data_IF_144351120361
#
_entry.id   IF_144351120361
#
_cell.length_a   1.000
_cell.length_b   1.000
_cell.length_c   1.000
_cell.angle_alpha   90.00
_cell.angle_beta   90.00
_cell.angle_gamma   90.00
#
_symmetry.space_group_name_H-M   'P 1'
#
loop_
_entity.id
_entity.type
_entity.pdbx_description
1 polymer ?
#
# COMPACT_ATOMS: atom_id res chain seq x y z
N UNK A 1 -8.32 17.38 26.77
CA UNK A 1 -8.04 17.05 25.35
C UNK A 1 -9.04 18.41 24.65
N UNK A 2 -9.08 18.57 23.77
CA UNK A 2 -10.10 19.52 22.75
C UNK A 2 -11.31 18.97 23.21
N UNK A 3 -12.64 19.61 22.53
CA UNK A 3 -13.50 18.49 21.83
C UNK A 3 -13.82 18.23 20.46
N UNK A 4 -13.34 19.06 19.67
CA UNK A 4 -13.34 19.19 18.58
C UNK A 4 -11.62 19.59 17.52
N UNK A 5 -11.72 18.96 16.42
CA UNK A 5 -10.21 18.96 15.78
C UNK A 5 -10.72 19.16 14.31
N UNK A 6 -9.59 19.31 13.55
CA UNK A 6 -9.69 19.50 11.79
C UNK A 6 -9.48 17.86 11.30
N UNK A 7 -10.49 17.80 10.28
CA UNK A 7 -10.21 16.63 9.67
C UNK A 7 -10.62 17.08 8.00
N UNK A 8 -9.78 16.41 7.41
CA UNK A 8 -10.72 16.11 5.84
C UNK A 8 -11.97 15.32 5.52
N UNK A 9 -12.95 15.30 5.12
CA UNK A 9 -13.95 15.25 4.69
C UNK A 9 -14.72 15.48 3.91
N UNK A 10 -14.97 13.75 3.31
CA UNK A 10 -15.95 13.52 2.08
C UNK A 10 -17.74 14.32 2.58
N UNK A 11 -17.86 15.40 2.26
CA UNK A 11 -19.19 15.58 2.92
C UNK A 11 -20.36 14.73 2.53
N UNK A 12 -20.34 14.78 0.58
CA UNK A 12 -21.70 14.15 0.29
C UNK A 12 -20.89 13.41 -1.05
N UNK A 13 -22.01 12.96 -2.13
CA UNK A 13 -22.08 11.77 -3.03
C UNK A 13 -21.30 12.53 -3.93
N UNK A 14 -20.06 13.75 -4.01
CA UNK A 14 -19.75 14.42 -5.40
C UNK A 14 -18.33 14.22 -5.52
N UNK A 15 -17.54 14.59 -6.02
CA UNK A 15 -16.03 15.23 -6.30
C UNK A 15 -16.16 15.73 -5.18
N UNK A 16 -14.39 15.90 -4.94
CA UNK A 16 -14.09 16.87 -3.69
C UNK A 16 -14.14 16.10 -2.25
N UNK A 17 -13.34 17.26 -1.43
CA UNK A 17 -13.40 16.85 0.00
C UNK A 17 -13.11 18.00 0.90
N UNK A 18 -13.40 18.51 1.93
CA UNK A 18 -13.34 19.59 2.27
C UNK A 18 -12.59 19.46 4.13
N UNK A 19 -11.90 20.46 4.47
CA UNK A 19 -11.70 20.93 5.89
C UNK A 19 -12.11 21.43 6.71
N UNK A 20 -12.90 20.72 7.34
CA UNK A 20 -14.13 20.94 8.14
C UNK A 20 -13.81 20.67 9.82
N UNK A 21 -13.92 21.40 10.68
CA UNK A 21 -13.93 21.07 12.63
C UNK A 21 -15.10 20.33 12.58
N UNK A 22 -14.85 19.18 13.16
CA UNK A 22 -15.77 18.42 13.76
C UNK A 22 -14.94 17.57 15.48
N UNK A 23 -16.36 17.03 16.24
CA UNK A 23 -16.11 16.56 16.46
C UNK A 23 -14.47 15.51 17.23
N UNK A 24 -14.16 15.70 18.30
CA UNK A 24 -13.08 14.39 17.97
C UNK A 24 -14.22 12.84 18.59
N UNK A 25 -14.06 12.08 18.25
CA UNK A 25 -13.97 10.92 18.14
C UNK A 25 -14.60 10.11 19.27
N UNK A 26 -15.59 9.91 19.92
CA UNK A 26 -15.78 9.03 21.31
C UNK A 26 -15.20 7.45 20.68
N UNK A 27 -14.58 7.07 21.71
CA UNK A 27 -13.73 5.87 21.85
C UNK A 27 -14.07 4.86 22.47
N UNK A 28 -14.67 3.40 22.43
CA UNK A 28 -15.31 2.35 23.53
C UNK A 28 -13.85 1.78 24.37
N UNK A 29 -14.62 0.94 25.18
CA UNK A 29 -13.86 -0.12 25.97
C UNK A 29 -12.36 -0.35 25.78
N UNK A 30 -12.29 -1.00 24.05
CA UNK A 30 -11.47 -1.72 23.51
C UNK A 30 -10.78 -0.70 22.47
N UNK A 31 -11.18 0.18 22.24
CA UNK A 31 -10.43 0.87 21.25
C UNK A 31 -9.36 2.19 21.90
N UNK A 32 -8.40 2.38 21.10
CA UNK A 32 -7.59 3.52 21.41
C UNK A 32 -7.43 4.81 20.37
N UNK A 33 -7.65 5.77 21.19
CA UNK A 33 -7.49 7.20 20.12
C UNK A 33 -5.99 7.89 20.38
N UNK A 34 -5.82 7.93 18.94
CA UNK A 34 -4.69 8.02 18.24
C UNK A 34 -4.32 9.54 17.80
N UNK A 35 -3.41 10.56 18.44
CA UNK A 35 -2.93 11.49 17.88
C UNK A 35 -1.96 11.45 16.75
N UNK A 36 -3.08 11.79 15.77
CA UNK A 36 -2.07 11.69 14.05
C UNK A 36 -0.91 12.59 13.82
N UNK A 37 0.03 11.90 13.86
CA UNK A 37 1.33 12.87 13.92
C UNK A 37 1.48 12.82 12.36
N UNK A 38 1.31 12.04 11.91
CA UNK A 38 1.33 12.21 10.04
C UNK A 38 0.63 10.96 9.67
N UNK A 39 0.06 11.30 8.06
CA UNK A 39 -0.54 10.29 7.32
C UNK A 39 -0.10 10.07 5.98
N UNK A 40 -0.49 9.42 4.85
CA UNK A 40 -0.06 9.19 3.62
C UNK A 40 -1.29 9.05 2.69
N UNK A 41 -1.24 9.68 1.61
CA UNK A 41 -1.87 9.56 0.72
C UNK A 41 -1.83 8.55 -0.42
N UNK A 42 -3.59 7.37 -0.61
CA UNK A 42 -3.19 6.19 -1.58
C UNK A 42 -4.21 6.38 -2.71
N UNK A 43 -3.71 5.59 -3.71
CA UNK A 43 -4.55 5.60 -4.92
C UNK A 43 -5.94 5.56 -4.39
N UNK A 44 -6.52 4.85 -3.58
CA UNK A 44 -7.90 4.43 -3.02
C UNK A 44 -8.42 5.74 -2.42
N UNK A 45 -7.87 6.53 -2.14
CA UNK A 45 -8.31 7.97 -1.83
C UNK A 45 -8.34 8.85 -2.73
N UNK A 46 -7.94 8.64 -3.97
CA UNK A 46 -8.09 9.27 -5.27
C UNK A 46 -9.29 9.10 -6.14
N UNK A 47 -9.59 7.83 -5.73
CA UNK A 47 -10.53 7.49 -5.63
C UNK A 47 -11.99 7.80 -5.01
N UNK A 48 -11.76 8.10 -3.93
CA UNK A 48 -13.11 8.58 -2.99
C UNK A 48 -12.78 10.21 -3.39
N UNK A 49 -11.91 10.57 -3.53
CA UNK A 49 -11.91 12.18 -4.21
C UNK A 49 -12.56 12.48 -5.41
N UNK A 50 -12.33 12.00 -6.37
CA UNK A 50 -13.00 11.86 -7.83
C UNK A 50 -14.19 11.51 -7.77
N UNK A 51 -14.86 10.61 -6.63
CA UNK A 51 -16.04 9.99 -6.79
C UNK A 51 -16.56 9.37 -7.91
N UNK A 52 -15.72 8.53 -8.34
CA UNK A 52 -15.77 7.48 -9.51
C UNK A 52 -16.41 6.14 -9.24
N UNK A 53 -16.64 5.10 -9.78
CA UNK A 53 -17.96 4.38 -9.94
C UNK A 53 -17.23 3.18 -8.93
N UNK A 54 -15.89 3.07 -7.99
CA UNK A 54 -15.92 2.52 -7.72
C UNK A 54 -16.12 3.22 -5.56
N UNK A 55 -16.24 4.51 -5.79
CA UNK A 55 -16.19 4.72 -4.59
C UNK A 55 -18.17 4.96 -4.72
N UNK A 56 -18.94 5.42 -5.40
CA UNK A 56 -20.13 5.54 -5.86
C UNK A 56 -20.80 3.98 -5.62
N UNK A 57 -20.28 2.90 -5.11
CA UNK A 57 -20.99 1.70 -4.88
C UNK A 57 -19.83 1.31 -3.81
N UNK A 58 -18.62 2.18 -3.04
CA UNK A 58 -18.59 1.70 -2.01
C UNK A 58 -18.41 2.97 -0.24
N UNK A 59 -18.55 3.88 -1.18
CA UNK A 59 -18.45 4.80 0.27
C UNK A 59 -19.96 5.65 0.79
N UNK A 60 -19.45 5.19 1.74
CA UNK A 60 -21.28 6.65 2.55
C UNK A 60 -20.86 7.56 3.30
N UNK A 61 -20.76 8.83 2.43
CA UNK A 61 -20.55 10.35 2.89
C UNK A 61 -21.78 10.49 4.09
N UNK A 62 -21.15 11.29 4.92
CA UNK A 62 -20.32 12.12 5.56
C UNK A 62 -19.15 11.01 5.88
N UNK A 63 -17.87 10.88 5.34
CA UNK A 63 -16.75 10.18 5.80
C UNK A 63 -15.28 11.24 5.99
N UNK A 64 -14.15 10.64 6.91
CA UNK A 64 -13.39 11.17 6.92
C UNK A 64 -12.41 10.14 6.27
N UNK A 65 -11.84 10.40 4.78
CA UNK A 65 -11.05 8.84 4.73
C UNK A 65 -9.45 8.95 5.71
N UNK A 66 -8.56 8.24 4.66
CA UNK A 66 -7.29 8.03 5.01
C UNK A 66 -7.27 7.21 6.26
N UNK A 67 -6.12 5.94 5.65
CA UNK A 67 -6.30 4.44 5.85
C UNK A 67 -4.55 4.69 6.18
N UNK A 68 -3.48 5.18 6.09
CA UNK A 68 -2.17 5.23 6.23
C UNK A 68 -1.65 6.50 7.25
N UNK A 69 -1.23 5.68 8.28
CA UNK A 69 -1.06 6.61 9.33
C UNK A 69 0.04 6.29 10.33
N UNK A 70 0.49 6.92 10.91
CA UNK A 70 1.25 6.92 12.21
C UNK A 70 1.21 7.83 13.32
N UNK A 71 1.56 7.86 14.61
CA UNK A 71 1.15 8.44 15.53
C UNK A 71 1.37 8.56 17.28
N UNK A 72 0.65 9.21 17.85
CA UNK A 72 1.16 8.76 19.57
C UNK A 72 -0.11 8.57 20.17
N UNK A 73 -0.56 7.75 21.17
CA UNK A 73 -1.21 7.12 21.95
C UNK A 73 -1.66 8.03 22.52
N UNK A 74 -3.06 9.24 22.48
CA UNK A 74 -3.51 10.34 23.00
C UNK A 74 -4.18 9.77 24.13
N UNK A 75 -5.31 8.55 24.37
CA UNK A 75 -5.70 7.92 24.95
C UNK A 75 -6.41 6.69 24.86
N UNK A 76 -6.67 5.75 25.95
CA UNK A 76 -7.69 4.35 25.36
C UNK A 76 -9.35 3.99 26.39
N UNK A 77 -9.31 3.04 26.01
CA UNK A 77 -10.50 2.50 26.89
C UNK A 77 -9.75 1.68 28.22
N UNK A 78 -10.70 1.41 28.99
CA UNK A 78 -10.07 0.82 30.17
C UNK A 78 -9.87 -0.37 30.00
N UNK A 79 -10.31 -1.61 28.90
CA UNK A 79 -10.02 -2.59 29.00
C UNK A 79 -9.00 -2.94 27.63
N UNK A 80 -8.10 -1.86 26.97
CA UNK A 80 -6.90 -1.52 26.43
C UNK A 80 -5.46 -2.25 27.69
N UNK A 81 -5.03 -2.98 27.13
CA UNK A 81 -3.76 -3.64 27.58
C UNK A 81 -2.31 -3.74 27.23
N UNK A 82 -2.20 -3.67 25.60
CA UNK A 82 -1.38 -3.38 24.94
C UNK A 82 -0.43 -2.47 24.93
N UNK A 83 -1.20 -0.99 24.81
CA UNK A 83 -0.46 -0.16 24.60
C UNK A 83 -0.44 1.14 25.81
N UNK A 84 0.39 2.02 25.98
CA UNK A 84 0.26 3.59 27.17
C UNK A 84 0.01 4.99 26.26
N UNK A 85 -0.23 5.28 27.09
CA UNK A 85 -0.02 7.22 26.38
C UNK A 85 0.79 7.47 26.08
N UNK A 86 0.92 8.14 25.04
CA UNK A 86 2.59 8.24 24.26
C UNK A 86 3.31 7.85 23.90
N UNK A 87 2.75 6.29 23.49
CA UNK A 87 2.79 5.24 22.47
C UNK A 87 3.13 5.64 21.33
N UNK A 88 4.90 5.47 20.39
CA UNK A 88 4.83 5.62 19.04
C UNK A 88 3.65 4.42 18.33
N UNK A 89 2.61 4.85 17.59
CA UNK A 89 1.58 3.37 16.96
C UNK A 89 1.68 3.76 15.32
N UNK A 90 1.58 2.90 14.47
CA UNK A 90 0.44 2.83 13.45
C UNK A 90 -0.43 1.86 13.36
N UNK A 91 -1.28 1.59 12.55
CA UNK A 91 -2.09 0.19 12.54
C UNK A 91 -2.79 -0.58 11.26
N UNK A 92 -2.75 -1.83 11.05
CA UNK A 92 -3.38 -2.15 10.22
C UNK A 92 -5.08 -1.69 10.31
N UNK A 93 -5.60 -1.13 8.91
CA UNK A 93 -6.64 -0.45 8.84
C UNK A 93 -7.56 -1.63 8.60
N UNK A 94 -7.80 -2.68 7.92
CA UNK A 94 -8.27 -3.57 7.97
C UNK A 94 -9.17 -4.63 9.41
N UNK A 95 -10.36 -4.06 9.43
CA UNK A 95 -10.75 -4.57 10.75
C UNK A 95 -11.29 -5.73 10.34
N UNK A 96 -10.61 -6.96 10.53
CA UNK A 96 -11.56 -8.19 10.48
C UNK A 96 -12.52 -8.52 11.40
N UNK A 97 -13.67 -9.86 11.17
CA UNK A 97 -14.36 -9.71 12.43
C UNK A 97 -14.49 -10.68 13.25
N UNK A 98 -12.57 -11.75 13.16
CA UNK A 98 -12.39 -12.50 13.67
C UNK A 98 -13.26 -13.93 14.28
N UNK A 99 -14.55 -14.44 13.17
CA UNK A 99 -15.53 -15.11 13.34
C UNK A 99 -15.12 -15.66 12.64
N UNK A 100 -15.18 -15.52 11.03
CA UNK A 100 -15.56 -16.02 9.48
C UNK A 100 -14.59 -17.19 9.30
N UNK A 101 -14.60 -18.14 8.68
CA UNK A 101 -13.25 -19.22 8.20
C UNK A 101 -11.95 -18.39 8.24
N UNK A 102 -12.10 -17.48 7.11
CA UNK A 102 -10.74 -17.08 6.88
C UNK A 102 -9.82 -16.53 8.04
N UNK A 103 -10.79 -15.83 8.88
CA UNK A 103 -9.90 -15.01 10.31
C UNK A 103 -10.09 -16.31 11.08
N UNK A 104 -10.42 -17.47 11.25
CA UNK A 104 -10.12 -18.65 12.64
C UNK A 104 -9.17 -19.70 11.38
N UNK A 105 -8.49 -19.31 9.89
CA UNK A 105 -7.80 -20.37 9.78
C UNK A 105 -6.50 -19.57 9.47
N UNK A 106 -6.48 -18.14 9.88
CA UNK A 106 -5.22 -17.19 10.14
C UNK A 106 -5.06 -16.78 8.30
N UNK A 107 -6.17 -16.18 7.40
CA UNK A 107 -6.52 -15.62 6.77
C UNK A 107 -7.30 -14.22 6.63
N UNK A 108 -7.09 -13.80 8.05
CA UNK A 108 -7.88 -12.72 8.37
C UNK A 108 -7.83 -11.14 7.53
N UNK A 109 -6.74 -11.06 6.86
CA UNK A 109 -6.74 -9.93 5.68
C UNK A 109 -7.56 -10.46 4.79
N UNK A 110 -8.32 -11.40 4.11
CA UNK A 110 -9.50 -11.92 3.23
C UNK A 110 -10.76 -12.06 4.61
N UNK A 111 -11.21 -11.26 5.59
CA UNK A 111 -11.98 -11.97 6.09
C UNK A 111 -13.43 -11.51 4.96
N UNK A 112 -14.24 -12.35 5.31
CA UNK A 112 -15.30 -12.10 4.46
C UNK A 112 -16.59 -10.44 4.98
N UNK A 113 -16.26 -10.45 6.38
CA UNK A 113 -16.60 -9.07 6.77
C UNK A 113 -16.01 -8.16 7.25
N UNK A 114 -14.72 -8.10 6.41
CA UNK A 114 -13.73 -6.75 6.42
C UNK A 114 -14.27 -5.31 6.56
N UNK A 115 -14.09 -4.63 7.93
CA UNK A 115 -14.16 -3.05 7.87
C UNK A 115 -12.53 -2.20 7.22
N UNK A 116 -12.50 -1.10 6.61
CA UNK A 116 -11.28 -0.50 6.23
C UNK A 116 -11.80 0.61 7.07
N UNK A 117 -10.67 1.21 7.94
CA UNK A 117 -11.07 2.45 8.55
C UNK A 117 -10.35 3.16 7.33
N UNK A 118 -10.92 4.72 6.93
CA UNK A 118 -10.55 5.38 6.47
C UNK A 118 -11.66 5.35 4.63
N UNK A 119 -12.04 4.03 5.09
CA UNK A 119 -13.55 3.47 3.81
C UNK A 119 -14.56 3.14 4.14
N UNK A 120 -14.94 2.80 5.09
CA UNK A 120 -15.97 1.92 5.99
C UNK A 120 -16.79 2.54 7.15
N UNK A 121 -15.47 3.40 7.37
CA UNK A 121 -15.73 4.08 9.02
C UNK A 121 -14.22 5.16 8.72
N UNK A 122 -14.60 6.31 9.86
CA UNK A 122 -14.09 7.63 9.71
C UNK A 122 -12.30 6.93 9.58
N UNK A 123 -11.53 7.50 9.31
CA UNK A 123 -9.76 7.50 9.03
C UNK A 123 -9.63 8.42 9.39
N UNK A 124 -7.60 8.54 8.91
CA UNK A 124 -6.44 9.44 9.58
C UNK A 124 -6.31 10.64 8.97
N UNK A 125 -7.20 10.69 7.94
CA UNK A 125 -7.13 12.41 7.03
C UNK A 125 -7.84 13.44 8.35
N UNK A 126 -7.26 13.36 9.73
CA UNK A 126 -7.96 14.45 10.74
C UNK A 126 -6.64 14.12 11.95
N UNK A 127 -6.53 14.96 12.96
CA UNK A 127 -5.68 15.35 14.30
C UNK A 127 -5.94 14.73 15.23
N UNK A 128 -7.10 13.03 15.02
CA UNK A 128 -7.26 12.33 15.79
C UNK A 128 -7.52 11.31 15.01
N UNK A 129 -7.77 9.85 15.54
CA UNK A 129 -8.10 8.74 15.23
C UNK A 129 -8.52 7.38 15.88
N UNK A 130 -9.76 6.69 15.84
CA UNK A 130 -10.01 5.99 16.80
C UNK A 130 -9.89 4.45 16.02
N UNK A 131 -8.59 3.68 16.82
CA UNK A 131 -8.38 2.26 16.03
C UNK A 131 -8.24 1.04 17.09
N UNK A 132 -9.20 -0.19 16.85
CA UNK A 132 -9.62 -1.02 18.00
C UNK A 132 -7.97 -1.37 18.39
N UNK A 133 -8.23 -1.87 19.66
CA UNK A 133 -6.40 -2.51 20.13
C UNK A 133 -6.22 -3.06 19.49
N UNK A 134 -6.45 -4.41 18.69
CA UNK A 134 -6.36 -5.54 17.66
C UNK A 134 -6.01 -5.02 16.62
N UNK A 135 -6.04 -3.85 16.51
CA UNK A 135 -5.04 -2.97 14.86
C UNK A 135 -4.16 -2.10 15.35
N UNK A 136 -4.06 -1.75 16.31
CA UNK A 136 -2.84 -1.05 16.81
C UNK A 136 -1.84 -1.97 16.50
N UNK A 137 -0.74 -1.16 16.11
CA UNK A 137 0.72 -1.65 15.90
C UNK A 137 1.96 -0.68 17.01
N UNK A 138 2.27 -1.08 17.56
CA UNK A 138 3.43 -0.58 18.46
C UNK A 138 4.85 -0.44 17.63
N UNK A 139 5.16 0.52 17.30
CA UNK A 139 5.88 0.96 16.42
C UNK A 139 7.71 1.23 17.87
N UNK A 140 8.79 0.55 16.87
CA UNK A 140 9.86 0.91 17.50
C UNK A 140 10.58 2.28 17.38
N UNK A 141 10.50 3.30 18.03
CA UNK A 141 11.12 4.63 18.50
C UNK A 141 11.74 5.32 16.99
N UNK A 142 12.59 4.40 16.69
CA UNK A 142 14.05 4.22 15.66
C UNK A 142 13.39 4.30 14.20
N UNK A 143 12.13 4.18 14.04
CA UNK A 143 11.41 4.02 12.53
C UNK A 143 10.66 5.48 12.13
N UNK A 144 11.56 6.10 11.21
CA UNK A 144 11.27 7.00 11.43
C UNK A 144 9.82 7.83 10.83
N UNK A 145 9.35 8.84 11.25
CA UNK A 145 7.42 8.82 11.33
C UNK A 145 7.31 8.76 9.88
N UNK A 146 8.48 9.19 9.20
CA UNK A 146 7.62 9.08 7.77
C UNK A 146 7.50 7.95 7.19
N UNK A 147 8.20 6.82 6.83
CA UNK A 147 7.93 5.33 7.16
C UNK A 147 6.82 4.68 7.85
N UNK A 148 7.07 5.59 8.99
CA UNK A 148 5.70 4.58 9.56
C UNK A 148 4.62 4.94 9.08
N UNK A 149 4.38 6.30 8.28
CA UNK A 149 3.10 6.66 8.29
C UNK A 149 2.76 5.41 6.69
N UNK A 150 3.76 4.85 6.03
CA UNK A 150 3.53 4.47 4.84
C UNK A 150 3.63 2.99 5.09
N UNK A 151 3.20 2.23 6.38
CA UNK A 151 3.32 0.97 6.64
C UNK A 151 2.36 0.15 5.89
N UNK A 152 1.37 0.82 5.44
CA UNK A 152 0.20 0.07 4.67
C UNK A 152 0.97 -0.13 3.16
N UNK A 153 0.90 0.40 2.51
CA UNK A 153 1.04 -0.25 1.23
C UNK A 153 2.65 -0.68 0.78
N UNK A 154 3.52 -0.55 2.31
CA UNK A 154 5.00 -1.21 2.73
C UNK A 154 4.46 -2.87 2.96
N UNK A 155 3.97 -3.14 3.77
CA UNK A 155 3.09 -4.62 4.20
C UNK A 155 2.33 -4.75 2.48
N UNK A 156 1.70 -4.27 1.71
CA UNK A 156 0.94 -4.71 0.14
C UNK A 156 2.36 -5.24 -0.42
N UNK A 157 3.71 -4.51 -0.47
CA UNK A 157 4.69 -4.88 -1.09
C UNK A 157 5.00 -6.18 -0.71
N UNK A 158 5.68 -6.16 0.97
CA UNK A 158 6.31 -6.97 1.53
C UNK A 158 5.08 -8.72 1.03
N UNK A 159 4.09 -8.61 1.38
CA UNK A 159 3.53 -9.27 0.97
C UNK A 159 3.44 -10.20 -0.69
N UNK A 160 3.39 -9.36 -1.28
CA UNK A 160 3.64 -9.61 -2.69
C UNK A 160 4.96 -10.53 -2.99
N UNK A 161 5.91 -9.86 -2.64
CA UNK A 161 7.60 -9.96 -2.52
C UNK A 161 7.50 -11.22 -1.84
N UNK A 162 6.52 -11.61 -1.13
CA UNK A 162 7.72 -12.80 0.15
C UNK A 162 5.89 -13.57 -0.01
N UNK A 163 5.45 -13.58 -0.95
CA UNK A 163 4.36 -14.70 -0.94
C UNK A 163 4.89 -16.17 -2.09
N UNK A 164 6.31 -15.92 -2.19
CA UNK A 164 6.99 -17.14 -2.32
C UNK A 164 8.78 -16.90 -2.03
N UNK A 165 9.34 -18.02 -2.84
CA UNK A 165 10.75 -17.69 -2.95
C UNK A 165 12.08 -16.00 -3.71
N UNK A 166 12.53 -15.74 -3.41
CA UNK A 166 12.86 -14.28 -3.76
C UNK A 166 14.17 -14.41 -4.10
N UNK A 167 14.83 -15.28 -2.75
CA UNK A 167 16.28 -15.32 -2.66
C UNK A 167 16.90 -16.21 -4.20
N UNK A 168 18.22 -15.23 -4.24
CA UNK A 168 18.62 -15.92 -5.28
C UNK A 168 17.96 -16.02 -6.87
N UNK A 169 16.99 -15.13 -6.87
CA UNK A 169 16.25 -14.94 -8.04
C UNK A 169 16.14 -13.79 -8.95
N UNK A 170 15.48 -13.84 -10.52
CA UNK A 170 15.48 -12.93 -11.13
C UNK A 170 13.72 -12.03 -11.30
N UNK A 171 14.11 -10.95 -10.94
CA UNK A 171 12.32 -10.81 -10.25
C UNK A 171 11.72 -9.65 -11.84
N UNK A 172 10.91 -9.56 -12.28
CA UNK A 172 10.12 -8.24 -12.75
C UNK A 172 8.79 -7.61 -12.09
N UNK A 173 8.93 -6.08 -12.41
CA UNK A 173 8.02 -5.84 -11.46
C UNK A 173 7.25 -4.88 -12.27
N UNK A 174 6.11 -4.61 -12.72
CA UNK A 174 5.17 -4.00 -13.83
C UNK A 174 4.47 -3.38 -12.75
N UNK A 175 4.64 -1.80 -13.59
CA UNK A 175 4.08 -1.33 -12.68
C UNK A 175 4.37 -0.67 -11.28
N UNK A 176 5.27 0.37 -11.38
CA UNK A 176 5.53 1.28 -10.16
C UNK A 176 5.35 2.44 -10.00
N UNK A 177 4.15 2.22 -9.43
CA UNK A 177 3.22 2.80 -8.36
C UNK A 177 4.36 2.83 -7.28
N UNK A 178 3.41 3.66 -6.02
CA UNK A 178 4.08 3.62 -4.81
C UNK A 178 4.36 1.99 -4.26
N UNK A 179 3.70 0.96 -4.00
CA UNK A 179 3.71 -0.31 -3.68
C UNK A 179 5.04 -0.84 -4.64
N UNK A 180 4.81 -1.40 -5.99
CA UNK A 180 5.76 -1.28 -6.98
C UNK A 180 7.53 -1.06 -7.01
N UNK A 181 7.30 0.21 -6.18
CA UNK A 181 8.32 1.05 -5.82
C UNK A 181 8.86 0.11 -4.80
N UNK A 182 8.11 -0.26 -3.64
CA UNK A 182 8.55 -0.71 -2.48
C UNK A 182 8.50 -2.02 -2.68
N UNK A 183 8.33 -2.60 -3.17
CA UNK A 183 8.28 -4.17 -3.81
C UNK A 183 10.21 -4.35 -4.84
N UNK A 184 10.52 -2.98 -5.06
CA UNK A 184 11.64 -3.07 -5.50
C UNK A 184 12.93 -3.22 -4.36
N UNK A 185 13.00 -2.33 -3.53
CA UNK A 185 12.96 -2.15 -2.16
C UNK A 185 13.54 -3.79 -1.67
N UNK A 186 11.99 -4.06 -0.99
CA UNK A 186 12.14 -5.37 -0.26
C UNK A 186 12.27 -6.34 -0.97
N UNK A 187 12.88 -6.75 -2.89
CA UNK A 187 13.24 -7.90 -2.93
C UNK A 187 14.68 -7.52 -3.11
N UNK A 188 15.39 -6.42 -3.20
CA UNK A 188 16.61 -6.50 -3.61
C UNK A 188 17.24 -6.72 -1.65
N UNK A 189 16.46 -6.27 -0.52
CA UNK A 189 16.51 -6.82 0.25
C UNK A 189 16.75 -7.78 1.12
N UNK A 190 15.73 -8.68 0.22
CA UNK A 190 15.48 -10.26 0.34
C UNK A 190 16.48 -11.33 -0.62
N UNK A 191 17.10 -10.52 -1.39
CA UNK A 191 18.35 -11.23 -2.24
C UNK A 191 18.25 -11.79 -3.06
N UNK A 192 17.28 -10.66 -4.44
CA UNK A 192 16.79 -10.90 -5.86
C UNK A 192 18.08 -10.24 -6.01
N UNK A 193 18.78 -11.24 -7.15
CA UNK A 193 19.91 -11.53 -8.22
C UNK A 193 19.90 -10.33 -9.03
N UNK A 194 18.40 -10.14 -9.90
CA UNK A 194 18.44 -8.70 -11.01
C UNK A 194 16.61 -8.47 -10.44
N UNK A 195 16.58 -7.33 -10.67
CA UNK A 195 15.40 -6.48 -10.51
C UNK A 195 15.23 -5.76 -11.37
N UNK A 196 14.01 -5.89 -12.66
CA UNK A 196 13.46 -5.18 -13.96
C UNK A 196 12.15 -4.61 -13.33
N UNK A 197 12.50 -3.33 -13.51
CA UNK A 197 11.21 -2.22 -12.92
C UNK A 197 10.61 -1.51 -14.94
N UNK A 198 9.20 -2.02 -14.57
CA UNK A 198 8.94 -1.55 -15.87
C UNK A 198 7.28 -0.59 -15.85
N UNK A 199 7.62 0.50 -16.35
CA UNK A 199 7.05 1.13 -16.01
C UNK A 199 6.82 2.36 -16.99
N UNK A 200 5.56 2.95 -17.26
CA UNK A 200 5.23 3.97 -18.57
C UNK A 200 5.37 5.54 -17.94
N UNK A 201 5.28 5.50 -16.80
CA UNK A 201 5.22 7.13 -16.56
C UNK A 201 7.29 7.37 -16.07
N UNK A 202 7.37 8.50 -16.80
CA UNK A 202 8.83 8.83 -16.83
C UNK A 202 9.20 9.20 -15.13
N UNK A 203 8.73 9.87 -14.52
CA UNK A 203 8.66 10.72 -13.22
C UNK A 203 8.72 9.00 -12.54
N UNK A 204 7.84 7.84 -12.41
CA UNK A 204 7.88 6.72 -11.80
C UNK A 204 9.72 6.11 -11.84
N UNK A 205 9.63 5.98 -13.44
CA UNK A 205 11.15 5.49 -13.80
C UNK A 205 12.51 6.07 -13.09
N UNK A 206 11.99 7.42 -13.23
CA UNK A 206 13.54 7.98 -12.06
C UNK A 206 13.49 7.46 -11.06
N UNK A 207 12.30 7.44 -10.25
CA UNK A 207 12.35 6.66 -8.45
C UNK A 207 13.03 5.56 -9.00
N UNK A 208 12.41 4.21 -10.01
CA UNK A 208 12.63 2.77 -9.54
C UNK A 208 13.98 2.67 -10.24
N UNK A 209 14.97 3.99 -10.87
CA UNK A 209 16.27 3.82 -10.67
C UNK A 209 17.10 3.95 -9.09
N UNK A 210 16.49 5.11 -8.60
CA UNK A 210 16.79 5.18 -7.29
C UNK A 210 16.69 4.70 -6.33
N UNK A 211 15.46 3.47 -6.24
CA UNK A 211 15.53 2.39 -5.54
C UNK A 211 16.35 1.44 -6.17
N UNK A 212 17.43 1.45 -6.98
CA UNK A 212 18.31 0.29 -7.29
C UNK A 212 17.70 -0.57 -8.48
N UNK A 213 16.71 -0.69 -8.81
CA UNK A 213 16.30 -1.16 -10.11
C UNK A 213 17.33 -1.18 -10.87
N UNK A 214 17.28 -3.01 -11.26
CA UNK A 214 19.51 -3.42 -12.06
C UNK A 214 18.84 -2.84 -13.77
N UNK A 215 17.33 -2.95 -14.27
CA UNK A 215 16.92 -2.43 -15.29
C UNK A 215 15.53 -2.15 -15.09
N UNK A 216 15.25 -0.68 -16.10
CA UNK A 216 14.12 0.30 -15.74
C UNK A 216 13.68 0.23 -17.55
N UNK A 217 12.70 -0.17 -17.60
CA UNK A 217 12.19 -0.34 -18.99
C UNK A 217 11.04 0.15 -19.23
N UNK A 218 10.48 1.30 -20.08
CA UNK A 218 9.83 1.87 -20.91
C UNK A 218 8.65 1.03 -21.56
N UNK A 219 7.27 0.14 -21.29
CA UNK A 219 6.91 -0.74 -22.43
C UNK A 219 6.01 -0.08 -23.27
N UNK A 220 5.94 1.11 -23.72
CA UNK A 220 5.85 2.20 -24.78
C UNK A 220 6.62 2.90 -25.51
N UNK A 221 7.95 1.87 -25.45
CA UNK A 221 8.93 2.47 -26.10
C UNK A 221 10.43 1.63 -26.67
N UNK A 222 10.22 0.70 -25.84
CA UNK A 222 11.29 -0.66 -26.38
C UNK A 222 10.13 -2.07 -25.80
N UNK A 223 10.11 -2.96 -26.58
CA UNK A 223 9.71 -4.71 -26.66
C UNK A 223 10.39 -5.30 -25.07
N UNK A 224 9.68 -4.88 -23.91
CA UNK A 224 10.24 -5.69 -23.11
C UNK A 224 10.28 -6.89 -22.84
N UNK A 225 10.03 -7.86 -23.79
CA UNK A 225 10.16 -8.98 -24.00
C UNK A 225 11.23 -9.27 -24.34
N UNK A 226 11.85 -9.04 -25.67
CA UNK A 226 12.90 -8.88 -26.38
C UNK A 226 14.48 -8.59 -24.81
N UNK A 227 14.39 -7.53 -24.20
CA UNK A 227 15.17 -6.65 -23.49
C UNK A 227 15.62 -7.99 -22.26
N UNK A 228 13.91 -8.75 -21.95
CA UNK A 228 14.08 -9.67 -20.60
C UNK A 228 14.32 -10.76 -21.06
N UNK A 229 14.26 -11.66 -22.36
CA UNK A 229 14.90 -12.73 -22.86
C UNK A 229 16.37 -12.52 -22.76
N UNK A 230 16.84 -10.89 -23.85
CA UNK A 230 18.16 -10.64 -23.81
C UNK A 230 18.91 -10.97 -22.24
N UNK A 231 18.37 -10.54 -21.33
CA UNK A 231 19.15 -10.18 -20.09
C UNK A 231 19.18 -11.34 -19.02
N UNK A 232 18.62 -12.28 -19.50
CA UNK A 232 18.48 -13.69 -18.73
C UNK A 232 18.89 -14.96 -19.55
N UNK A 233 19.45 -14.88 -20.62
CA UNK A 233 19.73 -15.59 -21.79
C UNK A 233 18.93 -16.64 -22.19
N UNK A 234 17.52 -16.08 -22.97
CA UNK A 234 16.57 -16.23 -23.50
C UNK A 234 15.35 -17.29 -22.51
N UNK A 235 15.85 -17.15 -21.21
CA UNK A 235 14.88 -18.03 -20.14
C UNK A 235 13.46 -17.29 -19.68
N UNK A 236 13.87 -16.09 -19.52
CA UNK A 236 12.70 -14.83 -18.69
C UNK A 236 12.78 -14.98 -17.48
N UNK A 237 12.40 -14.26 -16.52
CA UNK A 237 12.55 -13.49 -15.08
C UNK A 237 11.99 -14.70 -14.10
N UNK A 238 12.20 -15.21 -13.10
CA UNK A 238 11.91 -16.58 -12.13
C UNK A 238 10.76 -15.95 -11.19
N UNK A 239 10.30 -14.44 -11.38
CA UNK A 239 9.26 -13.97 -10.57
C UNK A 239 8.84 -12.90 -11.41
N UNK A 240 7.05 -12.56 -11.64
CA UNK A 240 6.91 -11.51 -11.82
C UNK A 240 5.94 -11.09 -10.78
N UNK A 241 6.40 -9.94 -9.96
CA UNK A 241 5.01 -9.21 -9.62
C UNK A 241 4.42 -8.19 -10.35
N UNK A 242 3.28 -8.30 -10.61
CA UNK A 242 2.07 -7.58 -11.26
C UNK A 242 1.25 -6.19 -10.43
N UNK A 243 1.39 -5.16 -10.62
CA UNK A 243 1.54 -4.31 -9.73
C UNK A 243 0.61 -3.16 -10.25
N UNK A 244 0.35 -3.33 -11.86
CA UNK A 244 -0.07 -1.95 -12.57
C UNK A 244 -2.13 -2.28 -12.71
N UNK A 245 -2.30 -3.23 -12.74
CA UNK A 245 -3.53 -4.10 -13.10
C UNK A 245 -4.00 -3.79 -14.65
N UNK A 246 -3.30 -3.30 -15.85
CA UNK A 246 -3.70 -3.21 -16.90
C UNK A 246 -3.45 -4.10 -17.70
N UNK A 247 -4.35 -4.78 -18.76
CA UNK A 247 -4.47 -5.95 -19.19
C UNK A 247 -2.92 -5.84 -19.96
N UNK A 248 -2.49 -4.90 -20.44
CA UNK A 248 -1.52 -5.15 -21.38
C UNK A 248 0.51 -5.71 -20.26
N UNK A 249 -0.13 -4.95 -19.10
CA UNK A 249 1.22 -5.25 -18.21
C UNK A 249 0.72 -6.78 -17.47
N UNK A 250 0.04 -7.09 -17.39
CA UNK A 250 -0.80 -8.45 -17.08
C UNK A 250 0.15 -9.22 -18.33
N UNK A 251 -0.69 -9.01 -19.32
CA UNK A 251 -0.31 -10.09 -20.87
C UNK A 251 1.59 -10.02 -20.61
N UNK A 252 1.93 -9.00 -20.38
CA UNK A 252 3.93 -8.72 -20.20
C UNK A 252 4.04 -9.69 -19.48
N UNK A 253 3.20 -9.75 -18.33
CA UNK A 253 3.72 -11.09 -16.88
C UNK A 253 3.65 -12.51 -17.44
N UNK A 254 2.79 -12.66 -18.44
CA UNK A 254 2.94 -14.45 -18.51
C UNK A 254 4.05 -14.25 -19.59
N UNK A 255 4.33 -13.58 -20.61
CA UNK A 255 5.04 -12.83 -21.73
C UNK A 255 6.56 -13.43 -21.38
N UNK A 256 7.12 -12.63 -20.05
CA UNK A 256 8.70 -12.63 -19.19
C UNK A 256 8.63 -13.47 -18.28
N UNK A 257 7.92 -14.11 -17.42
CA UNK A 257 8.06 -15.40 -16.80
C UNK A 257 8.62 -16.39 -17.77
N UNK A 258 9.33 -16.95 -16.90
CA UNK A 258 10.28 -18.51 -17.19
C UNK A 258 9.31 -19.75 -16.99
N UNK A 259 9.42 -21.18 -18.24
CA UNK A 259 8.66 -21.77 -17.19
C UNK A 259 9.25 -22.34 -16.17
N UNK A 260 8.17 -22.93 -15.25
CA UNK A 260 8.28 -23.15 -13.61
C UNK A 260 8.53 -22.03 -12.86
N UNK A 261 8.16 -20.37 -13.66
CA UNK A 261 8.18 -19.51 -12.74
C UNK A 261 6.93 -19.29 -11.62
N UNK A 262 7.24 -17.76 -11.30
CA UNK A 262 5.81 -17.67 -10.21
C UNK A 262 4.98 -16.20 -11.13
N UNK A 263 4.16 -16.01 -10.92
CA UNK A 263 3.27 -14.35 -10.97
C UNK A 263 2.56 -14.69 -9.43
N UNK A 264 2.48 -13.22 -9.30
CA UNK A 264 2.07 -12.48 -7.87
C UNK A 264 1.13 -11.75 -8.45
N UNK A 265 -0.25 -11.19 -9.21
CA UNK A 265 -1.42 -10.38 -8.73
C UNK A 265 -1.96 -9.70 -8.19
N UNK A 266 -1.49 -8.01 -7.55
CA UNK A 266 -1.77 -7.36 -6.73
C UNK A 266 -2.59 -6.46 -7.49
N UNK A 267 -2.32 -5.74 -8.80
CA UNK A 267 -2.94 -4.77 -9.49
C UNK A 267 -4.60 -4.84 -9.66
N UNK A 268 -4.89 -4.30 -9.53
CA UNK A 268 -6.62 -4.61 -9.97
C UNK A 268 -6.87 -4.10 -11.24
N UNK A 269 -7.84 -5.09 -12.11
CA UNK A 269 -7.89 -4.78 -13.24
C UNK A 269 -9.29 -4.66 -13.35
N UNK A 270 -9.89 -2.94 -14.05
CA UNK A 270 -10.87 -2.87 -14.45
C UNK A 270 -11.75 -3.42 -15.57
N UNK A 271 -10.99 -4.35 -15.98
CA UNK A 271 -11.37 -4.85 -17.73
C UNK A 271 -11.28 -6.59 -17.68
N UNK A 272 -12.16 -7.05 -18.71
CA UNK A 272 -11.67 -8.80 -18.44
C UNK A 272 -10.10 -8.93 -19.79
N UNK A 273 -9.38 -9.88 -18.92
CA UNK A 273 -7.87 -10.42 -19.63
C UNK A 273 -8.78 -11.64 -20.41
N UNK A 274 -8.18 -11.31 -21.49
CA UNK A 274 -7.74 -13.20 -22.14
C UNK A 274 -6.69 -13.69 -22.60
N UNK A 275 -6.68 -15.23 -21.77
CA UNK A 275 -5.24 -15.92 -21.37
C UNK A 275 -5.57 -17.12 -22.21
N UNK A 276 -4.44 -17.61 -23.30
CA UNK A 276 -4.44 -19.12 -23.61
C UNK A 276 -3.79 -20.04 -22.10
N UNK A 277 -4.79 -20.49 -21.50
CA UNK A 277 -4.64 -21.38 -20.24
C UNK A 277 -3.36 -23.13 -20.39
N UNK A 278 -3.92 -23.09 -21.52
CA UNK A 278 -2.71 -24.16 -21.92
C UNK A 278 -1.48 -23.74 -22.29
N UNK A 279 -1.04 -22.45 -23.11
CA UNK A 279 0.11 -22.22 -23.87
C UNK A 279 1.12 -20.94 -22.63
N UNK A 280 -0.38 -20.59 -21.66
CA UNK A 280 0.34 -18.82 -20.91
C UNK A 280 1.09 -19.68 -19.68
N UNK A 281 -0.06 -20.77 -18.99
CA UNK A 281 0.40 -21.55 -17.68
C UNK A 281 0.46 -22.93 -18.05
N UNK A 282 -0.43 -23.84 -18.49
CA UNK A 282 -0.43 -25.67 -18.06
C UNK A 282 1.31 -25.67 -18.84
N UNK A 283 1.57 -25.39 -19.93
CA UNK A 283 2.64 -25.80 -20.40
C UNK A 283 4.10 -25.01 -20.31
N UNK A 284 3.84 -23.97 -19.63
CA UNK A 284 4.99 -23.01 -18.80
C UNK A 284 4.98 -23.90 -17.46
N UNK A 285 4.12 -24.53 -16.54
CA UNK A 285 3.71 -25.07 -15.01
C UNK A 285 4.10 -23.69 -14.58
N UNK A 286 3.69 -22.57 -14.51
CA UNK A 286 4.08 -21.32 -13.69
C UNK A 286 2.82 -21.39 -12.42
N UNK A 287 3.53 -20.94 -11.72
CA UNK A 287 2.59 -20.92 -10.12
C UNK A 287 1.98 -19.18 -10.58
N UNK A 288 0.81 -18.94 -10.45
CA UNK A 288 -0.27 -17.58 -10.73
C UNK A 288 -0.64 -17.76 -9.45
N UNK A 289 -0.79 -16.56 -8.55
CA UNK A 289 -1.73 -16.55 -7.32
C UNK A 289 -2.08 -15.15 -7.67
N UNK A 290 -3.03 -14.61 -6.83
CA UNK A 290 -4.05 -13.47 -6.37
C UNK A 290 -3.26 -12.75 -5.06
N UNK A 291 -2.59 -12.31 -4.73
CA UNK A 291 -2.41 -11.09 -3.85
C UNK A 291 -3.62 -9.90 -3.24
N UNK A 292 -3.99 -10.20 -2.01
CA UNK A 292 -4.80 -9.42 -1.78
C UNK A 292 -4.15 -8.27 0.03
N UNK A 293 -3.90 -7.51 -0.24
CA UNK A 293 -3.62 -6.44 0.97
C UNK A 293 -2.22 -7.18 1.80
N UNK A 294 -2.36 -6.94 3.21
CA UNK A 294 -0.98 -7.53 3.59
C UNK A 294 -1.35 -8.61 4.81
N UNK A 295 -1.47 -9.67 5.01
CA UNK A 295 -1.22 -11.01 5.66
C UNK A 295 -1.08 -10.27 7.22
N UNK A 296 -2.60 -10.42 7.73
CA UNK A 296 -2.32 -10.11 9.17
C UNK A 296 -2.19 -11.22 10.18
N UNK A 297 -0.82 -10.98 11.27
CA UNK A 297 -0.03 -9.53 10.86
C UNK A 297 1.23 -9.86 10.66
N UNK A 298 1.38 -11.40 9.67
CA UNK A 298 3.15 -11.36 9.21
C UNK A 298 3.61 -10.73 8.97
N UNK A 299 2.82 -9.72 7.62
CA UNK A 299 3.69 -9.00 7.16
C UNK A 299 4.31 -7.82 8.06
N UNK A 300 3.22 -7.08 8.94
CA UNK A 300 4.00 -6.03 10.17
C UNK A 300 5.09 -6.72 10.85
N UNK A 301 4.88 -7.92 10.97
CA UNK A 301 6.64 -8.15 11.81
C UNK A 301 7.99 -8.36 10.78
N UNK A 302 7.21 -8.93 9.58
CA UNK A 302 8.65 -9.22 8.65
C UNK A 302 8.96 -7.41 8.14
N UNK A 303 7.78 -6.80 7.71
CA UNK A 303 8.43 -5.34 7.06
C UNK A 303 9.13 -4.62 8.45
N UNK A 304 8.97 -4.70 9.44
CA UNK A 304 9.23 -3.64 10.98
C UNK A 304 10.40 -4.50 10.94
N UNK A 305 11.06 -5.85 10.89
CA UNK A 305 12.28 -6.59 11.03
C UNK A 305 13.00 -5.78 10.05
N UNK A 306 12.62 -5.71 8.67
CA UNK A 306 13.44 -5.24 7.42
C UNK A 306 13.73 -3.99 7.89
N UNK A 307 13.15 -2.92 8.54
CA UNK A 307 13.22 -1.48 8.88
C UNK A 307 14.01 -1.58 9.50
N UNK A 308 13.98 -2.30 11.01
CA UNK A 308 14.74 -2.28 12.30
C UNK A 308 16.55 -2.48 12.01
N UNK A 309 16.39 -3.33 10.89
CA UNK A 309 17.95 -4.19 10.25
C UNK A 309 18.45 -2.99 9.42
N UNK A 310 17.57 -1.56 9.47
CA UNK A 310 18.31 -0.88 7.58
C UNK A 310 18.43 -1.19 6.49
N UNK A 311 17.66 -2.17 6.42
CA UNK A 311 17.45 -3.10 4.53
C UNK A 311 16.36 -2.05 3.70
N UNK A 312 16.28 -1.40 4.29
CA UNK A 312 14.49 -0.40 3.62
C UNK A 312 15.32 1.06 3.59
N UNK A 313 15.64 1.85 2.38
CA UNK A 313 15.47 3.14 1.86
C UNK A 313 14.16 3.16 0.97
N UNK A 314 13.17 3.72 1.93
CA UNK A 314 12.02 4.05 1.51
C UNK A 314 11.59 5.75 1.00
N UNK A 315 13.00 6.48 1.17
CA UNK A 315 13.21 8.06 0.96
C UNK A 315 12.34 8.43 -0.48
N UNK A 316 13.22 7.67 -1.54
CA UNK A 316 13.11 7.78 -2.65
C UNK A 316 11.54 8.14 -3.26
N UNK A 317 10.71 7.10 -2.79
CA UNK A 317 9.24 7.18 -2.91
C UNK A 317 8.40 8.44 -2.48
N UNK A 318 8.93 9.11 -1.13
CA UNK A 318 8.61 10.14 -0.44
C UNK A 318 8.40 11.34 -1.38
N UNK A 319 7.69 11.60 -2.58
CA UNK A 319 8.06 13.21 -3.10
C UNK A 319 7.35 14.13 -2.38
N UNK A 320 6.68 14.21 -1.46
CA UNK A 320 5.72 15.41 -0.89
C UNK A 320 5.66 16.05 0.30
N UNK A 321 5.61 16.65 0.96
CA UNK A 321 5.35 16.68 2.78
C UNK A 321 4.51 18.07 2.52
N UNK A 322 3.18 17.66 2.78
CA UNK A 322 2.04 18.90 3.10
C UNK A 322 1.30 19.24 4.32
N UNK A 323 0.86 20.44 4.42
CA UNK A 323 0.05 20.54 5.85
C UNK A 323 -1.32 20.01 5.20
N UNK A 324 -2.04 19.42 6.27
CA UNK A 324 -3.38 19.19 6.18
C UNK A 324 -4.51 20.29 4.96
N UNK A 325 -4.12 21.66 5.29
CA UNK A 325 -4.90 22.46 4.41
C UNK A 325 -4.86 22.50 3.15
N UNK A 326 -3.27 21.84 2.30
CA UNK A 326 -3.00 21.39 1.01
C UNK A 326 -3.70 20.05 0.00
N UNK A 327 -4.22 19.70 1.09
CA UNK A 327 -4.71 17.97 0.74
C UNK A 327 -5.00 18.44 -0.70
N UNK A 328 -6.24 18.90 -0.80
CA UNK A 328 -6.78 19.34 -2.74
C UNK A 328 -5.50 19.37 -3.56
N UNK A 329 -3.97 20.55 -3.09
CA UNK A 329 -3.16 20.46 -4.12
C UNK A 329 -2.66 19.29 -4.40
N UNK A 330 -2.50 18.08 -3.43
CA UNK A 330 -1.81 17.11 -3.18
C UNK A 330 -2.54 15.80 -4.53
N UNK A 331 -3.82 15.85 -4.44
CA UNK A 331 -4.64 15.34 -5.39
C UNK A 331 -4.64 15.51 -6.52
N UNK A 332 -4.09 17.12 -7.03
CA UNK A 332 -4.28 17.12 -8.22
C UNK A 332 -2.67 16.64 -8.74
N UNK A 333 -1.32 16.70 -8.10
CA UNK A 333 -0.42 16.65 -8.69
C UNK A 333 -0.18 15.07 -8.00
N UNK A 334 -1.49 13.85 -7.55
CA UNK A 334 -1.33 12.92 -7.78
C UNK A 334 -1.93 12.53 -9.03
N UNK A 335 -2.77 12.86 -9.56
CA UNK A 335 -3.44 13.11 -10.99
C UNK A 335 -3.05 12.98 -11.91
N UNK A 336 -1.99 13.95 -11.62
CA UNK A 336 -0.94 14.43 -13.20
C UNK A 336 0.08 13.15 -12.94
N UNK A 337 0.11 12.55 -12.10
CA UNK A 337 1.08 11.42 -12.04
C UNK A 337 2.67 12.14 -11.83
N UNK A 338 2.54 13.68 -10.93
CA UNK A 338 3.96 14.43 -10.72
C UNK A 338 4.02 14.28 -9.26
N UNK A 339 3.49 13.06 -8.47
CA UNK A 339 3.83 13.08 -7.32
C UNK A 339 3.72 11.24 -6.76
N UNK A 340 4.32 10.64 -6.06
CA UNK A 340 4.60 8.98 -5.75
C UNK A 340 4.08 9.35 -4.41
N UNK A 341 4.40 9.09 -3.91
CA UNK A 341 3.84 9.31 -2.04
C UNK A 341 3.83 10.80 -1.46
N UNK A 342 2.76 10.87 -1.38
CA UNK A 342 2.79 12.54 -0.38
C UNK A 342 2.27 12.18 1.11
N UNK A 343 3.04 12.65 2.31
CA UNK A 343 2.80 13.02 3.64
C UNK A 343 2.05 13.93 3.80
N UNK A 344 1.17 13.95 5.11
CA UNK A 344 -0.24 14.63 5.18
C UNK A 344 0.20 15.40 6.76
N UNK A 345 0.63 15.92 6.85
CA UNK A 345 0.70 16.60 8.13
C UNK A 345 -0.64 17.16 8.94
N UNK A 346 -1.32 16.29 10.14
CA UNK A 346 -2.64 16.76 10.22
C UNK A 346 -2.31 17.72 11.54
N UNK A 347 -1.90 17.95 12.18
CA UNK A 347 -0.94 18.27 13.68
C UNK A 347 0.45 19.68 13.35
N UNK A 348 0.06 19.98 11.85
CA UNK A 348 1.22 20.93 11.57
C UNK A 348 2.61 20.31 11.49
N UNK A 349 3.64 20.72 10.59
CA UNK A 349 5.06 20.23 10.09
C UNK A 349 5.36 21.08 11.83
N UNK A 350 6.09 19.98 12.87
CA UNK A 350 6.91 20.37 13.70
C UNK A 350 8.67 20.63 13.05
#
# INVERSE_FOLDING_TARGET
>A
MPSTMLAVVKPEAAPGAEIREVNIPAFGRNDVLVKVTMASICGTDLHIYNWDHWAQNRIHPPLIPGHEFCGEVAAFGDEVTSVKEGDFVSAEMHVACGKCLQCRTGEAHICQNVKIIGVDANGAFAEYVVIPESNIWKLDPAIPPEYASILDPLGNAVHTVLAGEIAAKTVAITGCGPIGLFAIAVARAVGATSVFAIEVNDHRRKIARAMEADYVLDPSKENVKATVMEKTGGLGVDVVLEMAGHPDSIRTAFDIVRRGGRISLLGLTSKPISLNFSEDIIFKGITVQGINGRRMYQTWYQMTALLKAGKLDLHPVITDRIPMKDFSKAMERLKTGEASKILVYPNGVR
#
